data_IF_248566969902
#
_entry.id   IF_248566969902
#
_cell.length_a   1.000
_cell.length_b   1.000
_cell.length_c   1.000
_cell.angle_alpha   90.00
_cell.angle_beta   90.00
_cell.angle_gamma   90.00
#
_symmetry.space_group_name_H-M   'P 1'
#
loop_
_entity.id
_entity.type
_entity.pdbx_description
1 polymer ?
#
# COMPACT_ATOMS: atom_id res chain seq x y z
N UNK A 1 15.45 -25.03 19.46
CA UNK A 1 16.59 -23.95 18.54
C UNK A 1 15.32 -23.61 17.38
N UNK A 2 14.72 -22.38 17.39
CA UNK A 2 14.34 -21.21 16.32
C UNK A 2 14.68 -21.06 15.22
N UNK A 3 14.32 -22.14 14.11
CA UNK A 3 14.45 -21.70 12.48
C UNK A 3 14.84 -20.16 11.94
N UNK A 4 15.78 -19.83 12.70
CA UNK A 4 16.22 -18.37 11.92
C UNK A 4 15.65 -18.22 10.81
N UNK A 5 16.04 -18.94 9.88
CA UNK A 5 16.06 -18.79 8.63
C UNK A 5 14.39 -18.03 8.43
N UNK A 6 13.32 -18.55 8.77
CA UNK A 6 12.17 -18.58 8.63
C UNK A 6 11.49 -17.30 8.80
N UNK A 7 12.20 -16.78 9.87
CA UNK A 7 11.68 -15.64 10.59
C UNK A 7 11.85 -14.25 9.93
N UNK A 8 13.43 -14.78 9.15
CA UNK A 8 13.68 -13.33 8.33
C UNK A 8 12.97 -13.32 7.32
N UNK A 9 12.94 -14.29 6.30
CA UNK A 9 11.94 -13.93 5.29
C UNK A 9 10.21 -13.83 5.75
N UNK A 10 9.80 -14.35 6.68
CA UNK A 10 8.56 -13.64 6.55
C UNK A 10 8.61 -12.03 7.11
N UNK A 11 9.87 -11.97 8.20
CA UNK A 11 9.41 -10.25 8.35
C UNK A 11 9.92 -9.42 6.94
N UNK A 12 10.59 -10.11 6.05
CA UNK A 12 10.77 -9.50 4.59
C UNK A 12 9.56 -8.93 3.86
N UNK A 13 8.73 -10.23 4.21
CA UNK A 13 7.23 -10.26 3.59
C UNK A 13 5.95 -9.02 4.32
N UNK A 14 6.05 -9.76 5.45
CA UNK A 14 5.51 -8.75 6.73
C UNK A 14 5.74 -6.70 5.92
N UNK A 15 6.38 -6.73 6.11
CA UNK A 15 7.06 -5.26 5.69
C UNK A 15 6.79 -4.59 4.07
N UNK A 16 6.96 -5.66 3.09
CA UNK A 16 6.75 -5.25 1.87
C UNK A 16 5.05 -5.02 1.77
N UNK A 17 4.33 -5.85 2.58
CA UNK A 17 3.22 -5.82 2.65
C UNK A 17 2.67 -4.66 3.47
N UNK A 18 3.05 -3.91 4.49
CA UNK A 18 3.09 -2.93 4.94
C UNK A 18 3.34 -1.37 4.48
N UNK A 19 4.06 -1.72 4.29
CA UNK A 19 4.64 -0.42 2.70
C UNK A 19 3.38 0.02 1.90
N UNK A 20 2.77 -1.64 1.21
CA UNK A 20 1.72 -1.17 0.41
C UNK A 20 0.69 -0.92 0.98
N UNK A 21 0.26 -1.42 2.18
CA UNK A 21 -1.10 -1.28 2.40
C UNK A 21 -0.75 0.41 3.36
N UNK A 22 0.54 1.03 3.65
CA UNK A 22 0.80 2.37 3.81
C UNK A 22 0.38 3.65 2.71
N UNK A 23 1.16 2.81 1.61
CA UNK A 23 0.64 3.61 0.42
C UNK A 23 -0.89 3.86 -0.03
N UNK A 24 -1.45 2.44 0.67
CA UNK A 24 -3.06 2.04 0.08
C UNK A 24 -4.08 3.38 0.89
N UNK A 25 -3.54 3.00 2.60
CA UNK A 25 -4.47 4.67 3.12
C UNK A 25 -3.98 5.34 3.54
N UNK A 26 -2.73 6.28 2.50
CA UNK A 26 -2.89 7.56 2.33
C UNK A 26 -3.50 8.01 1.07
N UNK A 27 -3.43 6.72 -0.03
CA UNK A 27 -4.19 7.26 -0.85
C UNK A 27 -6.13 7.40 -0.57
N UNK A 28 -6.45 6.32 0.06
CA UNK A 28 -7.24 6.47 1.02
C UNK A 28 -7.71 7.58 1.29
N UNK A 29 -6.97 7.74 2.40
CA UNK A 29 -7.49 9.16 3.08
C UNK A 29 -7.31 10.37 2.58
N UNK A 30 -6.25 10.64 1.55
CA UNK A 30 -6.11 11.91 0.53
C UNK A 30 -7.67 11.76 -0.11
N UNK A 31 -8.10 10.51 -0.98
CA UNK A 31 -9.19 10.29 -1.73
C UNK A 31 -10.51 10.99 -0.52
N UNK A 32 -10.80 10.60 0.54
CA UNK A 32 -11.73 11.03 1.64
C UNK A 32 -11.86 12.16 1.82
N UNK A 33 -10.37 12.79 2.34
CA UNK A 33 -10.26 14.77 2.55
C UNK A 33 -10.38 15.28 1.36
N UNK A 34 -10.47 14.74 -0.06
CA UNK A 34 -10.43 15.64 -1.51
C UNK A 34 -12.27 15.34 -1.78
N UNK A 35 -12.85 14.29 -0.96
CA UNK A 35 -14.35 14.64 -1.56
C UNK A 35 -14.93 14.97 -0.28
N UNK A 36 -14.63 15.71 1.05
CA UNK A 36 -15.45 16.53 1.56
C UNK A 36 -14.87 17.80 1.06
N UNK A 37 -16.21 18.76 1.10
CA UNK A 37 -15.93 20.05 1.31
C UNK A 37 -15.28 20.73 2.20
N UNK A 38 -13.76 21.15 1.95
CA UNK A 38 -13.50 22.18 3.10
C UNK A 38 -13.57 23.73 2.53
N UNK A 39 -12.84 24.44 3.68
CA UNK A 39 -12.54 26.05 3.11
C UNK A 39 -11.39 26.29 3.03
N UNK A 40 -10.78 26.84 2.10
CA UNK A 40 -9.51 27.13 1.66
C UNK A 40 -8.55 26.81 2.78
N UNK A 41 -8.58 27.76 3.73
CA UNK A 41 -7.70 27.58 4.83
C UNK A 41 -7.60 25.90 5.91
N UNK A 42 -8.74 25.75 5.86
CA UNK A 42 -8.41 24.39 6.46
C UNK A 42 -8.08 23.31 5.36
N UNK A 43 -8.21 23.41 4.30
CA UNK A 43 -7.20 22.54 3.26
C UNK A 43 -5.89 22.86 2.78
N UNK A 44 -5.52 23.91 3.32
CA UNK A 44 -4.26 24.28 3.03
C UNK A 44 -3.42 23.79 4.05
N UNK A 45 -3.92 23.85 5.87
CA UNK A 45 -3.43 23.33 6.75
C UNK A 45 -3.15 22.29 6.71
N UNK A 46 -4.23 21.49 6.59
CA UNK A 46 -4.17 19.42 6.35
C UNK A 46 -2.94 18.95 5.39
N UNK A 47 -3.30 20.18 4.31
CA UNK A 47 -2.43 19.69 2.80
C UNK A 47 -0.88 19.99 3.46
N UNK A 48 -0.48 21.27 4.13
CA UNK A 48 0.74 21.24 4.47
C UNK A 48 1.31 20.53 5.39
N UNK A 49 0.22 20.23 6.78
CA UNK A 49 0.78 19.32 7.63
C UNK A 49 0.31 17.74 7.82
N UNK A 50 -0.84 17.23 7.02
CA UNK A 50 -0.83 15.95 6.90
C UNK A 50 -0.69 15.25 5.68
N UNK A 51 -0.74 15.52 4.26
CA UNK A 51 -0.88 15.46 3.63
C UNK A 51 0.59 14.97 2.63
N UNK A 52 1.49 16.25 2.74
CA UNK A 52 2.84 16.52 2.31
C UNK A 52 3.45 15.45 3.01
N UNK A 53 3.29 15.28 4.64
CA UNK A 53 4.60 14.02 5.09
C UNK A 53 3.87 13.35 5.02
N UNK A 54 2.61 13.10 4.74
CA UNK A 54 2.20 11.41 4.30
C UNK A 54 2.61 11.16 3.38
N UNK A 55 2.88 11.75 2.08
CA UNK A 55 2.47 11.66 0.50
C UNK A 55 4.73 11.47 0.64
N UNK A 56 5.22 11.77 1.50
CA UNK A 56 6.39 11.68 1.87
C UNK A 56 7.42 10.63 2.36
N UNK A 57 6.04 10.21 3.46
CA UNK A 57 6.30 8.76 4.01
C UNK A 57 5.84 7.67 3.31
N UNK A 58 4.57 7.74 2.27
CA UNK A 58 4.72 6.64 1.56
C UNK A 58 5.22 6.64 0.22
N UNK A 59 6.27 8.15 -0.10
CA UNK A 59 6.91 7.35 -1.00
C UNK A 59 8.10 6.91 -0.98
N UNK A 60 8.70 6.86 0.52
CA UNK A 60 9.33 6.40 1.13
C UNK A 60 9.11 4.51 0.56
N UNK A 61 8.13 4.65 1.20
CA UNK A 61 7.46 3.09 1.34
C UNK A 61 7.53 3.00 0.18
N UNK A 62 7.11 3.13 -1.02
CA UNK A 62 6.67 2.30 -1.87
C UNK A 62 7.99 2.27 -2.66
N UNK A 63 9.28 2.87 -2.13
CA UNK A 63 10.14 2.65 -2.83
C UNK A 63 11.11 1.40 -2.29
N UNK A 64 10.63 1.24 -1.22
CA UNK A 64 11.35 -0.22 -0.23
C UNK A 64 9.95 -1.09 -0.42
N UNK A 65 8.81 -0.93 -0.82
CA UNK A 65 7.61 -1.58 -1.46
C UNK A 65 8.54 -2.36 -2.53
N UNK A 66 8.67 -1.62 -3.39
CA UNK A 66 8.89 -1.64 -5.24
C UNK A 66 10.36 -2.89 -4.83
N UNK A 67 11.80 -2.33 -4.03
CA UNK A 67 12.88 -3.11 -3.95
C UNK A 67 12.43 -4.39 -3.92
N UNK A 68 11.52 -4.44 -2.92
CA UNK A 68 11.03 -6.06 -2.07
C UNK A 68 10.53 -6.53 -2.64
N UNK A 69 9.78 -6.12 -3.46
CA UNK A 69 8.54 -7.11 -4.46
C UNK A 69 9.42 -7.21 -5.54
N UNK A 70 10.74 -6.75 -6.61
CA UNK A 70 11.61 -7.21 -7.23
C UNK A 70 12.28 -8.16 -6.36
N UNK A 71 13.08 -8.36 -4.56
CA UNK A 71 13.54 -9.59 -4.57
C UNK A 71 12.59 -10.37 -4.27
N UNK A 72 11.33 -10.52 -4.03
CA UNK A 72 10.27 -11.50 -3.57
C UNK A 72 9.42 -11.67 -4.93
N UNK A 73 10.04 -11.57 -6.51
CA UNK A 73 9.62 -11.57 -8.09
C UNK A 73 8.58 -13.16 -7.73
N UNK A 74 9.01 -13.98 -7.10
CA UNK A 74 8.76 -15.09 -6.96
C UNK A 74 7.16 -15.59 -6.56
N UNK A 75 6.70 -14.26 -5.60
CA UNK A 75 5.01 -13.98 -5.20
C UNK A 75 4.25 -13.55 -5.68
N UNK A 76 3.26 -13.92 -6.34
CA UNK A 76 2.10 -13.20 -7.11
C UNK A 76 1.71 -12.41 -6.48
N UNK A 77 1.07 -12.11 -5.78
CA UNK A 77 0.77 -11.13 -5.02
C UNK A 77 1.28 -9.40 -4.46
N UNK A 78 2.44 -9.86 -4.33
CA UNK A 78 3.53 -8.34 -4.46
C UNK A 78 3.84 -8.34 -5.88
N UNK A 79 3.75 -8.69 -6.39
CA UNK A 79 3.43 -8.36 -7.94
C UNK A 79 2.47 -7.64 -8.59
N UNK A 80 1.31 -7.94 -7.60
CA UNK A 80 -0.10 -7.48 -8.50
C UNK A 80 0.06 -6.12 -7.69
N UNK A 81 0.62 -6.13 -6.12
CA UNK A 81 0.23 -4.74 -5.37
C UNK A 81 1.19 -4.26 -6.50
N UNK A 82 2.24 -4.32 -6.20
CA UNK A 82 3.52 -3.73 -7.17
C UNK A 82 3.01 -3.15 -8.41
N UNK A 83 1.88 -3.57 -9.29
CA UNK A 83 1.84 -3.15 -10.42
C UNK A 83 0.89 -2.27 -10.63
N UNK A 84 -0.45 -2.73 -9.72
CA UNK A 84 -1.57 -1.63 -9.36
C UNK A 84 -0.69 -0.04 -8.74
N UNK A 85 0.30 -0.23 -8.25
CA UNK A 85 1.12 0.75 -7.54
C UNK A 85 1.97 1.79 -8.48
N UNK A 86 2.12 1.00 -9.09
CA UNK A 86 3.11 1.52 -10.66
C UNK A 86 1.83 2.15 -11.67
N UNK A 87 0.61 1.52 -11.92
CA UNK A 87 -0.59 2.18 -12.28
C UNK A 87 -0.96 3.18 -11.66
N UNK A 88 -1.23 3.28 -10.31
CA UNK A 88 -1.67 4.53 -9.39
C UNK A 88 -1.05 5.46 -9.69
N UNK A 89 0.38 5.34 -10.10
CA UNK A 89 1.45 6.24 -10.38
C UNK A 89 1.39 7.28 -11.56
N UNK A 90 1.10 6.11 -12.37
CA UNK A 90 1.15 6.19 -13.88
C UNK A 90 -0.03 7.22 -14.43
N UNK A 91 -1.15 6.98 -14.03
CA UNK A 91 -2.72 7.55 -13.72
C UNK A 91 -2.17 9.13 -12.76
N UNK A 92 -1.80 8.95 -11.66
CA UNK A 92 -1.19 10.79 -11.31
C UNK A 92 -0.74 11.47 -12.24
N UNK A 93 0.69 11.29 -13.15
CA UNK A 93 1.16 12.19 -13.65
C UNK A 93 0.71 11.93 -15.01
N UNK A 94 -0.01 11.01 -15.51
CA UNK A 94 -0.27 11.28 -16.66
C UNK A 94 -1.73 11.55 -16.92
N UNK A 95 -2.17 11.85 -15.88
CA UNK A 95 -4.12 12.35 -16.02
C UNK A 95 -5.05 11.92 -17.00
N UNK A 96 -4.86 10.52 -17.62
CA UNK A 96 -5.64 10.02 -18.62
C UNK A 96 -6.87 9.21 -18.50
N UNK A 97 -7.67 10.12 -18.36
CA UNK A 97 -9.36 9.76 -18.24
C UNK A 97 -10.03 10.98 -18.35
N UNK A 98 -11.29 10.98 -18.09
CA UNK A 98 -12.63 11.51 -17.66
C UNK A 98 -11.81 11.98 -16.40
N UNK A 99 -12.57 13.00 -15.55
CA UNK A 99 -12.55 12.95 -14.17
C UNK A 99 -13.02 12.22 -13.31
N UNK A 100 -14.12 11.57 -13.73
CA UNK A 100 -14.55 10.41 -12.85
C UNK A 100 -13.76 9.19 -12.65
N UNK A 101 -13.00 8.98 -13.55
CA UNK A 101 -11.62 7.98 -13.36
C UNK A 101 -10.37 8.14 -11.88
N UNK A 102 -10.28 9.92 -12.51
CA UNK A 102 -8.99 10.19 -11.83
C UNK A 102 -9.78 10.73 -10.30
N UNK A 103 -10.71 11.07 -10.13
CA UNK A 103 -11.36 11.24 -8.59
C UNK A 103 -11.63 9.11 -8.20
N UNK A 104 -11.91 8.40 -8.70
CA UNK A 104 -12.02 6.90 -8.32
C UNK A 104 -10.67 6.07 -7.84
N UNK A 105 -9.70 6.49 -8.78
CA UNK A 105 -8.31 5.87 -8.99
C UNK A 105 -7.84 5.77 -7.43
N UNK A 106 -7.76 6.91 -6.55
CA UNK A 106 -7.74 6.99 -5.03
C UNK A 106 -8.54 5.57 -4.22
N UNK A 107 -9.29 5.40 -4.22
CA UNK A 107 -10.36 5.03 -3.44
C UNK A 107 -9.97 2.79 -4.26
N UNK A 108 -9.65 3.12 -5.48
CA UNK A 108 -9.70 1.71 -6.08
C UNK A 108 -8.53 1.36 -5.58
N UNK A 109 -7.98 1.81 -5.62
CA UNK A 109 -6.18 1.52 -5.43
C UNK A 109 -6.41 1.47 -4.21
N UNK A 110 -6.81 2.15 -2.66
CA UNK A 110 -6.66 2.32 -1.33
C UNK A 110 -7.54 0.98 -0.96
N UNK A 111 -8.98 0.60 -1.33
CA UNK A 111 -9.31 -0.64 -1.31
C UNK A 111 -8.72 -1.61 -2.00
N UNK A 112 -8.58 -1.77 -2.49
CA UNK A 112 -7.61 -3.11 -3.82
C UNK A 112 -6.72 -3.43 -3.06
N UNK A 113 -5.41 -2.42 -2.45
CA UNK A 113 -4.25 -2.73 -1.94
C UNK A 113 -4.47 -2.87 0.07
N UNK A 114 -5.88 -2.55 0.16
CA UNK A 114 -6.22 -2.98 1.89
C UNK A 114 -6.82 -4.50 1.69
N UNK A 115 -7.38 -4.84 0.68
CA UNK A 115 -7.88 -6.07 0.88
C UNK A 115 -7.16 -7.12 0.33
N UNK A 116 -5.87 -6.78 -0.15
CA UNK A 116 -5.13 -7.71 -0.81
C UNK A 116 -3.91 -8.04 0.42
N UNK A 117 -3.59 -6.74 1.36
CA UNK A 117 -2.44 -6.30 2.21
C UNK A 117 -3.55 -7.22 3.62
N UNK A 118 -5.03 -7.23 3.66
CA UNK A 118 -5.66 -7.66 4.35
C UNK A 118 -5.88 -9.58 4.55
N UNK A 119 -5.91 -10.18 3.28
CA UNK A 119 -5.69 -11.65 2.74
C UNK A 119 -4.48 -12.14 2.70
N UNK A 120 -3.48 -11.38 2.91
CA UNK A 120 -2.07 -11.86 3.45
C UNK A 120 -1.94 -11.81 5.24
N UNK A 121 -2.72 -10.87 5.72
CA UNK A 121 -2.50 -10.78 7.30
C UNK A 121 -3.20 -11.40 7.80
N UNK A 122 -4.46 -12.27 7.01
CA UNK A 122 -5.89 -13.16 7.75
C UNK A 122 -5.42 -14.42 7.25
N UNK A 123 -4.98 -14.46 6.04
CA UNK A 123 -5.26 -16.24 5.24
C UNK A 123 -3.80 -16.70 5.19
N UNK A 124 -2.81 -15.83 4.63
CA UNK A 124 -2.14 -16.51 3.87
C UNK A 124 -0.85 -16.07 4.33
N UNK A 125 -0.09 -15.60 5.23
CA UNK A 125 0.74 -15.58 6.58
C UNK A 125 0.62 -16.89 7.56
N UNK A 126 -0.65 -17.07 7.37
CA UNK A 126 -0.38 -18.56 8.26
C UNK A 126 -0.26 -19.57 7.40
N UNK A 127 -1.01 -19.72 6.08
CA UNK A 127 -0.41 -21.10 4.92
C UNK A 127 0.86 -21.09 4.48
N UNK A 128 1.66 -19.67 4.60
CA UNK A 128 3.16 -19.80 4.14
C UNK A 128 3.95 -20.59 5.62
N UNK A 129 3.84 -19.79 6.36
CA UNK A 129 4.53 -19.87 7.53
C UNK A 129 3.61 -20.73 8.61
N UNK A 130 3.42 -21.78 8.82
CA UNK A 130 2.64 -22.64 9.33
C UNK A 130 2.74 -22.73 10.99
N UNK A 131 2.54 -22.24 12.20
CA UNK A 131 2.67 -22.19 13.35
C UNK A 131 2.93 -23.93 13.34
N UNK A 132 3.89 -24.46 13.76
CA UNK A 132 3.83 -25.65 14.77
C UNK A 132 2.84 -25.95 15.70
N UNK A 133 2.08 -27.02 15.69
CA UNK A 133 0.44 -26.82 16.91
C UNK A 133 1.56 -27.61 17.66
N UNK A 134 1.69 -27.21 18.90
CA UNK A 134 2.15 -27.85 20.06
C UNK A 134 1.47 -29.47 20.34
N UNK A 135 1.31 -30.32 19.57
CA UNK A 135 1.51 -31.36 20.07
C UNK A 135 1.86 -32.25 20.89
#
# INVERSE_FOLDING_TARGET
>A
MVNAPNFMYRSKYDLAYGCFLLCGVSALVMGVAGAIPMDPGTAGVLGFLVAIPLALASLAALVVGVVLSLLLWRHWPLLLLSGMTVLFVAEIIAEVGPAAFYNAAPFLYGIGSLAICGIWFSVLRGKTFPVPSNE
#
